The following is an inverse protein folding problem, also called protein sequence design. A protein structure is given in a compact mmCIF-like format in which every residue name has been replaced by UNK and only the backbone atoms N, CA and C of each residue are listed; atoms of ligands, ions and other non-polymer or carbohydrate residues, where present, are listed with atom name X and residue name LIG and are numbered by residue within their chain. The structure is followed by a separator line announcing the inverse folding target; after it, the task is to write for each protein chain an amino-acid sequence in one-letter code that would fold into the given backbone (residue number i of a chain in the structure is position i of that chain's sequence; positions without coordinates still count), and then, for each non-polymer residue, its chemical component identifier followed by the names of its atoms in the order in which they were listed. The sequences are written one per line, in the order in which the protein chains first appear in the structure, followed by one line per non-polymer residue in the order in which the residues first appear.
data_IF_507091642145
#
_entry.id   IF_507091642145
#
_cell.length_a   1.000
_cell.length_b   1.000
_cell.length_c   1.000
_cell.angle_alpha   90.00
_cell.angle_beta   90.00
_cell.angle_gamma   90.00
#
_symmetry.space_group_name_H-M   'P 1'
#
loop_
_entity.id
_entity.type
_entity.pdbx_description
1 polymer ?
#
# COMPACT_ATOMS: atom_id res chain seq x y z
N UNK A 1 -31.67 22.34 21.99
CA UNK A 1 -30.52 21.88 21.27
C UNK A 1 -30.98 20.25 20.96
N UNK A 2 -31.98 19.80 19.99
CA UNK A 2 -31.92 18.74 19.48
C UNK A 2 -30.33 18.11 18.92
N UNK A 3 -30.09 17.10 19.31
CA UNK A 3 -28.63 16.64 18.79
C UNK A 3 -29.30 15.66 17.49
N UNK A 4 -28.39 16.50 16.72
CA UNK A 4 -28.80 15.55 15.46
C UNK A 4 -28.14 14.47 15.77
N UNK A 5 -29.21 13.79 14.56
CA UNK A 5 -28.73 12.18 14.56
C UNK A 5 -27.37 12.15 14.14
N UNK A 6 -26.79 11.78 14.27
CA UNK A 6 -25.21 11.18 13.77
C UNK A 6 -25.25 10.91 12.08
N UNK A 7 -24.91 11.78 10.92
CA UNK A 7 -24.82 11.05 9.74
C UNK A 7 -24.49 10.22 9.50
N UNK A 8 -24.93 8.96 8.82
CA UNK A 8 -24.78 7.75 8.45
C UNK A 8 -23.91 7.48 7.28
N UNK A 9 -23.72 6.48 7.08
CA UNK A 9 -23.39 5.88 5.27
C UNK A 9 -24.16 6.31 4.54
N UNK A 10 -25.64 5.17 4.85
CA UNK A 10 -26.77 5.04 3.97
C UNK A 10 -27.12 6.76 3.81
N UNK A 11 -27.48 7.49 4.95
CA UNK A 11 -28.04 8.78 4.45
C UNK A 11 -27.11 9.88 4.03
N UNK A 12 -25.75 9.54 3.70
CA UNK A 12 -24.68 10.62 3.17
C UNK A 12 -24.69 10.29 1.84
N UNK A 13 -24.78 8.95 1.56
CA UNK A 13 -24.73 8.64 0.57
C UNK A 13 -25.90 9.06 -0.21
N UNK A 14 -27.33 8.68 -0.15
CA UNK A 14 -28.74 9.11 -0.39
C UNK A 14 -28.45 10.79 -0.99
N UNK A 15 -27.59 11.60 0.18
CA UNK A 15 -27.79 13.08 0.50
C UNK A 15 -26.77 13.36 -0.57
N UNK A 16 -25.83 12.75 -0.96
CA UNK A 16 -24.49 12.92 -2.08
C UNK A 16 -25.08 12.64 -3.60
N UNK A 17 -25.96 11.81 -3.42
CA UNK A 17 -26.03 11.05 -4.61
C UNK A 17 -27.63 12.04 -5.46
N UNK A 18 -28.14 12.75 -4.58
CA UNK A 18 -29.53 14.01 -5.03
C UNK A 18 -28.38 14.92 -5.10
N UNK A 19 -27.15 15.35 -5.15
CA UNK A 19 -25.95 16.85 -5.63
C UNK A 19 -25.86 16.03 -7.15
N UNK A 20 -26.30 17.02 -7.95
CA UNK A 20 -25.45 17.00 -9.44
C UNK A 20 -24.23 17.24 -9.71
N UNK A 21 -23.53 18.00 -8.53
CA UNK A 21 -22.16 18.25 -8.52
C UNK A 21 -21.17 17.06 -8.04
N UNK A 22 -21.76 15.75 -7.58
CA UNK A 22 -20.92 14.82 -6.99
C UNK A 22 -20.70 14.01 -8.43
N UNK A 23 -19.84 14.05 -8.77
CA UNK A 23 -19.74 12.58 -9.83
C UNK A 23 -18.84 11.70 -9.73
N UNK A 24 -18.55 11.77 -8.16
CA UNK A 24 -17.81 9.80 -8.00
C UNK A 24 -18.31 9.92 -6.53
N UNK A 25 -18.82 8.54 -5.82
CA UNK A 25 -18.68 7.94 -4.71
C UNK A 25 -17.61 7.09 -4.38
N UNK A 26 -16.42 6.74 -4.09
CA UNK A 26 -15.39 5.81 -3.54
C UNK A 26 -15.39 5.52 -2.29
N UNK A 27 -15.75 4.34 -1.79
CA UNK A 27 -15.63 3.57 -0.47
C UNK A 27 -14.46 2.81 -0.47
N UNK A 28 -13.37 3.52 0.15
CA UNK A 28 -12.40 2.78 0.83
C UNK A 28 -11.71 2.29 2.26
N UNK A 29 -10.90 1.53 2.25
CA UNK A 29 -10.60 0.85 3.82
C UNK A 29 -11.53 -0.47 3.40
N UNK A 30 -11.43 -1.12 4.94
CA UNK A 30 -11.96 -1.82 5.55
C UNK A 30 -13.51 -2.57 4.65
N UNK A 31 -14.08 -1.66 4.58
CA UNK A 31 -15.62 -2.00 4.03
C UNK A 31 -15.59 -1.95 2.04
N UNK A 32 -14.41 -1.67 1.78
CA UNK A 32 -13.87 -1.99 0.64
C UNK A 32 -13.15 -3.55 0.24
N UNK A 33 -12.92 -4.05 0.64
CA UNK A 33 -11.77 -5.79 0.72
C UNK A 33 -13.62 -6.90 1.42
N UNK A 34 -13.60 -7.34 0.69
CA UNK A 34 -14.46 -8.50 1.35
C UNK A 34 -13.85 -9.29 2.45
N UNK A 35 -14.77 -9.38 3.55
CA UNK A 35 -14.53 -10.51 4.74
C UNK A 35 -13.11 -9.71 5.60
N UNK A 36 -12.90 -8.06 5.27
CA UNK A 36 -11.81 -6.89 6.16
C UNK A 36 -12.75 -6.46 7.15
N UNK A 37 -13.91 -6.21 7.15
CA UNK A 37 -15.10 -5.08 7.79
C UNK A 37 -15.20 -6.06 9.03
N UNK A 38 -15.21 -4.93 10.39
CA UNK A 38 -15.69 -5.76 11.63
C UNK A 38 -16.50 -4.87 11.79
N UNK A 39 -17.60 -5.12 13.55
CA UNK A 39 -17.83 -4.11 13.96
C UNK A 39 -17.31 -2.55 14.42
N UNK A 40 -15.90 -2.73 14.37
CA UNK A 40 -15.07 -1.52 14.78
C UNK A 40 -14.88 -0.83 13.41
N UNK A 41 -15.34 -1.28 12.35
CA UNK A 41 -15.09 -0.27 11.06
C UNK A 41 -16.05 0.67 10.97
N UNK A 42 -14.87 2.05 10.47
CA UNK A 42 -15.41 2.98 9.87
C UNK A 42 -15.69 3.01 8.40
N UNK A 43 -16.92 4.08 7.55
CA UNK A 43 -16.80 3.82 6.28
C UNK A 43 -16.17 5.46 5.77
N UNK A 44 -14.58 4.67 5.13
CA UNK A 44 -13.81 5.91 4.39
C UNK A 44 -14.21 6.24 3.50
N UNK A 45 -14.82 7.41 2.77
CA UNK A 45 -15.82 7.57 1.65
C UNK A 45 -15.12 8.76 1.06
N UNK A 46 -14.64 8.63 -0.28
CA UNK A 46 -14.11 10.00 -0.82
C UNK A 46 -15.18 10.34 -1.83
N UNK A 47 -15.76 11.82 -1.71
CA UNK A 47 -16.58 12.48 -2.55
C UNK A 47 -16.28 13.11 -3.43
N UNK A 48 -15.77 12.89 -4.51
CA UNK A 48 -15.77 13.53 -5.93
C UNK A 48 -16.70 14.60 -6.48
N UNK A 49 -16.03 16.03 -6.28
CA UNK A 49 -16.85 16.89 -7.33
C UNK A 49 -16.29 17.39 -8.33
N UNK A 50 -17.30 17.65 -9.15
CA UNK A 50 -17.41 18.57 -10.35
C UNK A 50 -16.31 19.48 -9.71
N UNK A 51 -15.24 19.70 -10.88
CA UNK A 51 -14.22 20.94 -10.82
C UNK A 51 -14.77 22.20 -10.78
N UNK A 52 -14.56 22.54 -9.86
CA UNK A 52 -15.50 24.37 -10.08
C UNK A 52 -16.96 24.51 -9.56
N UNK A 53 -17.57 23.36 -8.87
CA UNK A 53 -18.23 22.96 -8.09
C UNK A 53 -18.72 24.13 -6.46
N UNK A 54 -19.95 24.24 -6.43
CA UNK A 54 -20.68 25.04 -5.73
C UNK A 54 -21.55 24.73 -5.02
N UNK A 55 -20.82 23.46 -3.71
CA UNK A 55 -22.66 22.78 -3.55
C UNK A 55 -22.15 23.06 -1.62
N UNK A 56 -23.15 23.24 -0.94
CA UNK A 56 -23.03 22.75 0.43
C UNK A 56 -22.86 21.65 0.81
N UNK A 57 -22.00 20.41 0.43
CA UNK A 57 -21.79 19.45 0.52
C UNK A 57 -20.18 19.56 1.24
N UNK A 58 -19.31 21.01 0.66
CA UNK A 58 -18.17 21.29 1.30
C UNK A 58 -18.06 21.60 2.61
N UNK A 59 -19.45 21.96 3.52
CA UNK A 59 -19.31 21.67 4.61
C UNK A 59 -19.12 20.46 5.62
N UNK A 60 -18.62 19.49 4.66
CA UNK A 60 -18.41 18.07 5.44
C UNK A 60 -17.13 18.00 5.02
N UNK A 61 -16.04 18.55 4.70
CA UNK A 61 -14.68 18.51 4.22
C UNK A 61 -14.25 18.82 6.16
N UNK A 62 -13.51 17.23 6.10
CA UNK A 62 -12.60 16.82 7.90
C UNK A 62 -13.84 16.11 8.47
N UNK A 63 -15.11 16.00 8.02
CA UNK A 63 -16.04 15.12 8.55
C UNK A 63 -15.38 13.84 9.32
N UNK A 64 -15.56 13.71 10.06
CA UNK A 64 -15.04 12.38 10.84
C UNK A 64 -16.23 11.84 12.20
N UNK A 65 -16.48 10.61 12.22
CA UNK A 65 -17.13 9.83 13.31
C UNK A 65 -16.85 8.47 13.21
N UNK A 66 -16.91 7.92 14.75
CA UNK A 66 -16.56 6.25 14.44
C UNK A 66 -17.10 5.31 13.50
N UNK A 67 -18.16 6.22 12.66
CA UNK A 67 -19.07 5.33 11.86
C UNK A 67 -18.39 5.72 10.21
N UNK A 68 -17.81 7.02 10.21
CA UNK A 68 -18.20 7.66 8.90
C UNK A 68 -16.65 8.54 8.89
N UNK A 69 -15.83 8.83 7.89
CA UNK A 69 -15.24 9.84 7.80
C UNK A 69 -14.91 9.96 5.94
N UNK A 70 -15.23 11.21 5.89
CA UNK A 70 -15.01 12.08 4.79
C UNK A 70 -13.86 12.44 3.91
N UNK A 71 -13.88 12.48 2.57
CA UNK A 71 -12.93 13.19 2.27
C UNK A 71 -13.43 13.92 0.55
N UNK A 72 -13.96 15.26 1.17
CA UNK A 72 -14.56 15.57 -0.18
C UNK A 72 -13.58 16.72 -0.53
N UNK A 73 -13.13 16.45 -2.13
CA UNK A 73 -12.64 16.74 -2.86
C UNK A 73 -13.05 17.22 -4.76
N UNK A 74 -12.30 17.92 -5.67
CA UNK A 74 -12.55 18.00 -6.48
C UNK A 74 -12.26 16.59 -7.68
N UNK A 75 -12.34 16.24 -8.67
CA UNK A 75 -12.03 15.87 -9.62
C UNK A 75 -10.42 15.69 -9.84
N UNK A 76 -10.12 16.70 -10.26
CA UNK A 76 -8.50 17.12 -10.69
C UNK A 76 -7.84 16.62 -9.49
N UNK A 77 -8.37 17.39 -8.31
CA UNK A 77 -7.96 16.80 -6.81
C UNK A 77 -8.05 14.99 -6.60
N UNK A 78 -8.44 14.94 -7.17
CA UNK A 78 -9.05 13.13 -6.99
C UNK A 78 -7.88 12.18 -7.90
N UNK A 79 -7.81 12.58 -9.23
CA UNK A 79 -6.91 12.61 -10.09
C UNK A 79 -5.28 12.41 -9.45
N UNK A 80 -4.62 13.33 -8.76
CA UNK A 80 -3.84 13.30 -8.31
C UNK A 80 -4.01 12.48 -6.49
N UNK A 81 -4.91 12.62 -5.99
CA UNK A 81 -4.97 11.91 -4.75
C UNK A 81 -4.11 10.19 -4.41
N UNK A 82 -3.42 10.20 -3.64
CA UNK A 82 -2.56 9.38 -3.32
C UNK A 82 -1.06 9.00 -3.99
N UNK A 83 -0.86 9.64 -5.66
CA UNK A 83 0.09 9.96 -5.96
C UNK A 83 0.98 10.85 -6.53
N UNK A 84 2.28 10.46 -6.21
CA UNK A 84 2.95 9.46 -5.60
C UNK A 84 2.49 9.10 -3.90
N UNK A 85 2.02 8.02 -3.24
CA UNK A 85 1.84 8.57 -1.69
C UNK A 85 1.19 6.84 -1.03
N UNK A 86 1.20 6.58 0.18
CA UNK A 86 0.74 5.30 0.76
C UNK A 86 -0.56 5.25 0.67
N UNK A 87 -1.17 6.01 0.41
CA UNK A 87 -2.83 6.13 -0.06
C UNK A 87 -3.40 5.10 -1.18
N UNK A 88 -2.41 5.91 -1.99
CA UNK A 88 -2.15 4.82 -3.40
C UNK A 88 -3.36 3.73 -3.42
N UNK A 89 -2.08 2.48 -2.55
CA UNK A 89 -3.25 1.36 -2.51
C UNK A 89 -4.55 1.04 -2.21
N UNK A 90 -4.87 2.24 -1.27
CA UNK A 90 -6.15 2.22 -0.71
C UNK A 90 -7.20 2.71 -1.97
N UNK A 91 -7.28 3.44 -2.93
CA UNK A 91 -7.51 4.43 -3.76
C UNK A 91 -7.80 2.85 -5.06
N UNK A 92 -6.31 1.94 -4.64
CA UNK A 92 -6.47 1.05 -6.18
C UNK A 92 -7.18 -0.10 -5.44
N UNK A 93 -7.49 -0.14 -4.34
CA UNK A 93 -9.01 -1.46 -3.65
C UNK A 93 -9.99 -0.45 -3.37
N UNK A 94 -10.15 0.39 -3.83
CA UNK A 94 -11.64 0.87 -3.40
C UNK A 94 -13.11 0.66 -4.07
N UNK A 95 -14.11 0.40 -3.88
CA UNK A 95 -15.57 0.30 -4.35
C UNK A 95 -16.05 1.69 -4.85
N UNK A 96 -16.41 1.43 -6.09
CA UNK A 96 -17.47 2.55 -6.66
C UNK A 96 -19.24 2.35 -5.72
N UNK A 97 -19.10 3.46 -5.31
CA UNK A 97 -20.64 3.98 -4.94
C UNK A 97 -21.17 4.52 -5.94
N UNK A 98 -21.09 5.41 -6.76
CA UNK A 98 -21.45 6.24 -7.59
C UNK A 98 -20.37 6.75 -8.71
N UNK A 99 -20.84 6.34 -10.01
CA UNK A 99 -19.90 6.76 -11.06
C UNK A 99 -20.91 7.47 -11.94
N UNK A 100 -21.01 8.81 -12.16
CA UNK A 100 -21.69 9.80 -13.17
C UNK A 100 -20.78 10.01 -14.56
N UNK A 101 -19.12 9.69 -14.53
CA UNK A 101 -18.85 10.30 -16.03
C UNK A 101 -18.22 8.62 -16.65
N UNK A 102 -19.65 7.79 -16.73
CA UNK A 102 -19.65 6.88 -17.49
C UNK A 102 -17.99 6.38 -17.40
N UNK A 103 -18.15 5.82 -16.34
CA UNK A 103 -16.63 4.99 -16.17
C UNK A 103 -15.36 5.93 -16.01
N UNK A 104 -14.97 6.81 -15.96
CA UNK A 104 -14.08 7.52 -15.70
C UNK A 104 -13.69 7.34 -14.32
N UNK A 105 -14.29 7.58 -13.28
CA UNK A 105 -14.49 7.23 -11.93
C UNK A 105 -13.09 5.92 -11.79
N UNK A 106 -13.66 4.81 -12.70
CA UNK A 106 -13.17 3.35 -12.59
C UNK A 106 -11.68 3.60 -13.37
N UNK A 107 -11.37 4.35 -14.42
CA UNK A 107 -10.26 3.93 -14.72
C UNK A 107 -9.76 5.07 -13.99
N UNK A 108 -9.72 6.00 -13.41
CA UNK A 108 -8.72 6.69 -12.26
C UNK A 108 -8.73 5.83 -11.15
N UNK A 109 -8.85 5.08 -10.64
CA UNK A 109 -8.61 4.08 -9.83
C UNK A 109 -7.60 2.75 -10.11
N UNK A 110 -8.19 2.56 -11.75
CA UNK A 110 -7.34 1.34 -12.62
C UNK A 110 -6.01 2.01 -12.41
N UNK A 111 -5.64 2.91 -13.15
CA UNK A 111 -4.37 3.56 -12.97
C UNK A 111 -3.66 3.65 -11.88
N UNK A 112 -4.48 3.96 -10.69
CA UNK A 112 -3.98 4.38 -9.31
C UNK A 112 -3.18 2.95 -8.89
N UNK A 113 -4.21 1.70 -9.44
CA UNK A 113 -3.64 0.36 -8.72
C UNK A 113 -2.04 -0.40 -10.04
N UNK A 114 -1.64 0.48 -10.92
CA UNK A 114 -0.53 0.05 -11.80
C UNK A 114 0.20 1.14 -11.35
N UNK A 115 1.73 1.08 -10.86
CA UNK A 115 2.79 2.08 -11.71
C UNK A 115 3.25 2.10 -12.73
N UNK A 116 3.10 3.26 -13.29
CA UNK A 116 3.74 3.16 -14.59
C UNK A 116 5.46 2.86 -14.47
N UNK A 117 6.02 2.58 -15.93
CA UNK A 117 7.09 1.64 -16.04
C UNK A 117 7.88 2.25 -15.38
N UNK A 118 8.33 3.18 -15.50
CA UNK A 118 9.78 4.25 -14.87
C UNK A 118 9.57 4.63 -13.48
N UNK A 119 8.20 4.82 -13.28
CA UNK A 119 8.31 5.01 -11.48
C UNK A 119 8.65 3.56 -10.70
N UNK A 120 7.49 2.48 -11.34
CA UNK A 120 7.81 0.96 -10.73
C UNK A 120 9.48 0.91 -11.07
N UNK A 121 10.29 1.20 -11.68
CA UNK A 121 11.80 0.76 -11.75
C UNK A 121 12.31 1.77 -10.88
N UNK A 122 12.31 3.04 -11.28
CA UNK A 122 12.80 4.21 -9.75
C UNK A 122 12.64 3.34 -8.40
N UNK A 123 11.51 3.63 -8.35
CA UNK A 123 11.06 2.19 -6.90
C UNK A 123 11.49 1.19 -6.58
N UNK A 124 11.06 0.55 -7.70
CA UNK A 124 11.96 -1.19 -7.18
C UNK A 124 13.43 -0.99 -6.75
N UNK A 125 14.04 0.43 -7.88
CA UNK A 125 15.72 0.29 -7.20
C UNK A 125 16.02 0.82 -5.65
N UNK A 126 15.10 2.26 -5.73
CA UNK A 126 15.47 2.79 -4.20
C UNK A 126 15.15 1.61 -3.40
N UNK A 127 13.95 1.38 -3.45
CA UNK A 127 13.37 0.13 -2.07
C UNK A 127 14.61 -1.05 -2.26
N UNK A 128 14.69 -1.43 -3.01
CA UNK A 128 15.86 -3.02 -2.99
C UNK A 128 17.45 -2.36 -2.40
N UNK A 129 17.72 -1.08 -2.61
CA UNK A 129 19.00 -0.90 -2.15
C UNK A 129 18.87 -0.30 -0.68
N UNK A 130 17.69 0.43 -0.06
CA UNK A 130 16.75 0.24 1.55
C UNK A 130 16.79 -0.88 1.99
N UNK A 131 16.66 -2.53 1.38
CA UNK A 131 16.67 -3.34 1.58
C UNK A 131 17.36 -4.06 1.78
N UNK A 132 18.55 -4.24 1.02
CA UNK A 132 20.00 -4.49 1.18
C UNK A 132 20.63 -3.82 2.48
N UNK A 133 20.29 -2.53 2.39
CA UNK A 133 20.74 -1.82 3.57
C UNK A 133 20.60 -2.13 5.24
N UNK A 134 18.76 -2.12 4.99
CA UNK A 134 18.36 -3.01 6.62
C UNK A 134 18.78 -4.23 6.74
N UNK A 135 18.93 -5.40 5.78
CA UNK A 135 19.71 -6.70 5.74
C UNK A 135 21.11 -6.66 6.39
N UNK A 136 22.14 -6.00 5.39
CA UNK A 136 23.22 -5.66 5.64
C UNK A 136 23.72 -5.32 7.35
N UNK A 137 22.95 -4.03 8.35
CA UNK A 137 22.69 -3.76 9.47
C UNK A 137 22.48 -4.82 10.16
N UNK A 138 21.49 -5.63 9.52
CA UNK A 138 20.92 -6.65 10.88
C UNK A 138 21.83 -7.55 11.13
N UNK A 139 22.39 -8.09 9.32
CA UNK A 139 23.32 -9.29 9.99
C UNK A 139 24.75 -8.94 10.38
N UNK A 140 25.46 -7.76 10.20
CA UNK A 140 26.18 -7.01 10.87
C UNK A 140 26.14 -6.89 12.31
N UNK A 141 25.10 -6.40 12.57
CA UNK A 141 24.87 -6.37 14.10
C UNK A 141 24.54 -7.62 15.16
N UNK A 142 24.19 -8.80 14.13
CA UNK A 142 24.36 -10.04 14.87
C UNK A 142 25.79 -10.36 14.87
N UNK A 143 26.37 -10.56 13.95
CA UNK A 143 27.95 -10.72 13.84
C UNK A 143 28.35 -9.85 14.97
N UNK A 144 28.07 -9.19 15.58
CA UNK A 144 28.87 -7.83 16.21
C UNK A 144 28.07 -7.82 17.18
N UNK A 145 27.17 -9.09 17.72
CA UNK A 145 26.91 -9.57 19.07
C UNK A 145 25.53 -7.85 20.08
N UNK A 146 25.09 -7.13 18.98
CA UNK A 146 23.85 -6.21 19.20
C UNK A 146 22.32 -6.96 18.63
N UNK A 147 22.07 -7.69 19.10
CA UNK A 147 20.87 -8.77 19.24
C UNK A 147 19.92 -7.60 19.17
N UNK A 148 19.41 -6.88 20.00
CA UNK A 148 18.36 -5.71 19.80
C UNK A 148 18.45 -4.89 17.89
N UNK A 149 19.15 -4.88 17.81
CA UNK A 149 19.50 -3.76 16.88
C UNK A 149 19.57 -4.80 15.33
N UNK A 150 20.07 -5.61 15.55
CA UNK A 150 19.76 -7.02 15.15
C UNK A 150 18.13 -7.29 14.24
N UNK A 151 17.49 -7.40 15.21
CA UNK A 151 16.04 -7.42 15.03
C UNK A 151 15.12 -6.51 14.52
N UNK A 152 15.79 -5.00 15.32
CA UNK A 152 15.17 -3.69 14.37
C UNK A 152 15.28 -3.61 12.73
N UNK A 153 16.45 -4.09 12.63
CA UNK A 153 17.12 -3.85 11.45
C UNK A 153 16.60 -4.72 10.61
N UNK A 154 16.25 -6.14 10.94
CA UNK A 154 14.90 -6.95 10.41
C UNK A 154 14.06 -6.65 10.37
N UNK A 155 13.20 -5.97 11.14
CA UNK A 155 12.17 -5.73 11.33
C UNK A 155 11.63 -4.75 10.11
N UNK A 156 12.76 -3.44 10.02
CA UNK A 156 13.15 -3.02 8.86
C UNK A 156 12.92 -3.13 7.50
N UNK A 157 13.75 -3.89 7.67
CA UNK A 157 14.03 -5.01 6.04
C UNK A 157 12.84 -5.71 5.63
N UNK A 158 12.02 -5.93 5.82
CA UNK A 158 10.66 -6.82 5.92
C UNK A 158 9.83 -5.59 4.89
N UNK A 159 9.56 -4.16 5.04
CA UNK A 159 8.79 -3.25 4.33
C UNK A 159 9.41 -2.73 3.54
N UNK A 160 10.82 -2.24 3.40
CA UNK A 160 11.54 -2.00 2.13
C UNK A 160 11.38 -3.17 1.01
N UNK A 161 11.22 -4.69 1.59
CA UNK A 161 11.34 -5.84 0.78
C UNK A 161 10.01 -5.85 0.14
N UNK A 162 9.06 -5.97 0.71
CA UNK A 162 7.53 -5.80 0.24
C UNK A 162 7.45 -4.66 -0.50
N UNK A 163 7.77 -3.34 -0.28
CA UNK A 163 7.60 -2.34 -1.46
C UNK A 163 8.32 -2.66 -2.44
N UNK A 164 9.59 -2.87 -2.61
CA UNK A 164 10.53 -3.73 -3.63
C UNK A 164 9.81 -4.84 -4.70
N UNK A 165 9.71 -5.63 -3.84
CA UNK A 165 8.72 -7.00 -4.22
C UNK A 165 7.45 -6.02 -5.31
N UNK A 166 6.47 -5.36 -4.61
CA UNK A 166 5.35 -5.01 -5.37
C UNK A 166 5.50 -3.96 -6.51
N UNK A 167 6.75 -3.12 -6.39
CA UNK A 167 7.30 -2.64 -7.46
C UNK A 167 7.95 -2.64 -8.66
N UNK A 168 8.16 -4.15 -8.50
CA UNK A 168 8.77 -4.87 -9.63
C UNK A 168 7.20 -5.92 -9.85
N UNK A 169 6.71 -5.66 -9.57
CA UNK A 169 4.49 -6.22 -10.21
C UNK A 169 4.62 -5.28 -10.27
N UNK A 170 4.87 -4.15 -10.84
CA UNK A 170 3.99 -2.75 -10.90
C UNK A 170 2.93 -2.27 -9.72
N UNK A 171 2.62 -2.89 -8.62
CA UNK A 171 1.57 -2.19 -7.95
C UNK A 171 1.98 -1.72 -6.49
N UNK A 172 0.95 -0.99 -5.96
CA UNK A 172 1.32 -0.36 -4.97
C UNK A 172 1.39 -1.33 -3.93
N UNK A 173 2.04 -1.20 -3.00
CA UNK A 173 1.99 -1.84 -1.86
C UNK A 173 1.12 -1.69 -1.20
N UNK A 174 0.28 -2.81 -0.51
CA UNK A 174 -0.84 -3.03 0.08
C UNK A 174 -0.32 -2.85 2.08
N UNK A 175 -1.43 -1.89 2.84
CA UNK A 175 -1.25 -1.85 4.20
C UNK A 175 -0.94 -2.86 4.66
N UNK A 176 -0.15 -3.00 5.94
CA UNK A 176 0.32 -4.50 6.49
C UNK A 176 -1.37 -5.41 6.67
N UNK A 177 -2.44 -4.20 7.37
CA UNK A 177 -3.77 -5.11 7.64
C UNK A 177 -4.43 -6.12 6.15
N UNK A 178 -3.82 -5.52 5.10
CA UNK A 178 -4.49 -6.11 3.74
C UNK A 178 -3.78 -6.75 3.18
N UNK A 179 -2.53 -7.15 3.67
CA UNK A 179 -1.10 -7.68 3.06
C UNK A 179 -1.05 -9.13 2.73
N UNK A 180 -1.92 -10.06 3.52
CA UNK A 180 -2.43 -11.48 3.63
C UNK A 180 -3.50 -11.37 2.34
N UNK A 181 -4.65 -10.61 2.50
CA UNK A 181 -5.75 -11.06 1.95
C UNK A 181 -5.06 -10.15 0.58
N UNK A 182 -4.57 -9.72 -0.06
CA UNK A 182 -4.10 -8.83 -1.02
C UNK A 182 -3.37 -10.46 -1.69
N UNK A 183 -2.50 -10.92 -0.96
CA UNK A 183 -1.44 -12.07 -1.94
C UNK A 183 -2.51 -12.87 -2.37
N UNK A 184 -3.57 -13.52 -1.46
CA UNK A 184 -4.28 -14.66 -1.70
C UNK A 184 -4.75 -14.29 -2.62
N UNK A 185 -5.66 -13.01 -2.99
CA UNK A 185 -6.13 -12.56 -4.32
C UNK A 185 -5.06 -12.46 -5.63
N UNK A 186 -4.06 -12.09 -5.23
CA UNK A 186 -3.34 -11.00 -6.47
C UNK A 186 -1.74 -11.72 -6.01
N UNK A 187 -1.83 -12.83 -6.35
CA UNK A 187 0.31 -13.55 -5.84
C UNK A 187 0.76 -12.62 -6.30
N UNK A 188 2.01 -12.32 -5.63
CA UNK A 188 3.33 -11.93 -6.17
C UNK A 188 3.64 -12.64 -7.75
N UNK A 189 3.79 -12.72 -8.74
CA UNK A 189 4.46 -13.30 -9.63
C UNK A 189 6.03 -14.15 -9.24
N UNK A 190 6.20 -15.80 -9.51
CA UNK A 190 7.23 -16.28 -8.99
C UNK A 190 6.83 -16.54 -7.47
N UNK A 191 6.35 -16.28 -6.20
CA UNK A 191 6.55 -15.68 -5.32
C UNK A 191 5.38 -16.67 -4.54
N UNK A 192 5.66 -18.20 -3.75
CA UNK A 192 4.60 -18.91 -3.09
C UNK A 192 4.47 -17.99 -2.07
N UNK A 193 3.07 -17.62 -1.91
CA UNK A 193 2.29 -16.50 -0.62
C UNK A 193 2.54 -17.35 0.51
N UNK A 194 2.03 -18.23 1.14
CA UNK A 194 1.94 -18.75 2.42
C UNK A 194 3.61 -18.87 2.68
N UNK A 195 4.35 -19.55 1.77
CA UNK A 195 6.07 -19.42 2.47
C UNK A 195 6.94 -18.28 2.43
N UNK A 196 6.56 -16.66 1.51
CA UNK A 196 6.84 -15.49 1.79
C UNK A 196 6.20 -15.04 2.99
N UNK A 197 4.97 -15.15 3.42
CA UNK A 197 4.76 -14.75 4.87
C UNK A 197 5.28 -15.26 5.92
N UNK A 198 5.05 -16.63 5.98
CA UNK A 198 5.89 -17.61 6.93
C UNK A 198 7.20 -17.10 7.01
N UNK A 199 8.13 -16.82 6.01
CA UNK A 199 9.13 -16.32 6.00
C UNK A 199 9.35 -14.80 6.74
N UNK A 200 8.33 -13.96 6.27
CA UNK A 200 8.48 -12.75 7.00
C UNK A 200 7.47 -12.26 8.80
N UNK A 201 6.88 -13.47 8.97
CA UNK A 201 6.70 -13.61 9.88
C UNK A 201 8.58 -14.14 11.16
N UNK A 202 8.42 -14.71 10.53
CA UNK A 202 9.66 -15.55 11.24
C UNK A 202 11.29 -14.52 11.39
N UNK A 203 11.32 -13.80 10.46
CA UNK A 203 12.23 -12.76 10.31
C UNK A 203 11.94 -11.71 11.29
N UNK A 204 10.53 -10.91 10.81
CA UNK A 204 10.07 -9.84 12.00
C UNK A 204 10.32 -10.40 13.53
N UNK A 205 10.12 -11.97 13.89
CA UNK A 205 9.64 -12.20 14.72
C UNK A 205 11.39 -12.28 16.08
N UNK A 206 12.56 -12.88 14.71
CA UNK A 206 13.71 -13.52 15.52
C UNK A 206 14.73 -12.80 15.04
N UNK A 207 14.92 -12.29 13.58
CA UNK A 207 15.58 -11.74 13.11
C UNK A 207 16.92 -13.03 12.62
N UNK A 208 16.51 -14.05 12.22
CA UNK A 208 17.60 -15.39 11.93
C UNK A 208 18.01 -14.74 11.01
N UNK A 209 19.37 -14.47 10.70
CA UNK A 209 20.35 -14.43 9.87
C UNK A 209 19.94 -15.20 8.84
N UNK A 210 20.14 -16.81 9.12
CA UNK A 210 20.09 -17.68 8.04
C UNK A 210 18.68 -17.49 7.07
N UNK A 211 17.66 -17.62 7.23
CA UNK A 211 16.87 -17.28 7.21
C UNK A 211 16.61 -15.85 5.88
N UNK A 212 16.98 -14.62 6.63
CA UNK A 212 17.08 -13.73 6.20
C UNK A 212 17.92 -13.48 4.60
N UNK A 213 18.97 -14.59 4.79
CA UNK A 213 20.12 -14.35 3.76
C UNK A 213 19.66 -15.73 2.74
N UNK A 214 19.04 -16.81 2.98
CA UNK A 214 18.17 -17.72 1.69
C UNK A 214 17.24 -16.64 1.21
N UNK A 215 16.22 -15.79 2.01
CA UNK A 215 15.74 -14.94 1.26
C UNK A 215 15.86 -13.96 0.17
N UNK A 216 17.32 -13.37 0.74
CA UNK A 216 18.34 -12.64 0.20
C UNK A 216 18.60 -12.94 -1.39
N UNK A 217 19.23 -13.66 -1.33
CA UNK A 217 19.97 -14.55 -2.49
C UNK A 217 18.41 -15.04 -3.44
N UNK A 218 17.37 -15.23 -3.02
CA UNK A 218 15.88 -15.45 -4.18
C UNK A 218 15.59 -13.98 -4.73
N UNK A 219 15.55 -12.72 -3.94
CA UNK A 219 15.54 -11.33 -4.22
C UNK A 219 16.45 -11.06 -5.02
N UNK A 220 17.90 -11.38 -4.48
CA UNK A 220 18.95 -11.06 -5.71
C UNK A 220 18.64 -11.49 -7.00
N UNK A 221 18.34 -13.06 -6.78
CA UNK A 221 17.78 -13.63 -8.72
C UNK A 221 16.39 -12.64 -9.35
N UNK A 222 15.76 -12.45 -8.37
CA UNK A 222 14.27 -12.27 -9.31
C UNK A 222 15.36 -10.36 -9.51
N UNK A 223 15.40 -9.53 -8.81
CA UNK A 223 15.82 -8.18 -8.98
C UNK A 223 17.12 -8.06 -10.08
N UNK A 224 17.69 -8.71 -10.46
CA UNK A 224 18.91 -9.16 -11.28
C UNK A 224 18.27 -9.24 -12.58
N UNK A 225 17.07 -10.65 -12.64
CA UNK A 225 16.24 -10.69 -13.54
C UNK A 225 15.49 -9.85 -14.46
N UNK A 226 14.79 -8.79 -13.53
CA UNK A 226 13.99 -7.76 -14.10
C UNK A 226 14.83 -6.77 -14.09
N UNK A 227 16.43 -6.53 -14.37
CA UNK A 227 17.03 -5.48 -14.82
C UNK A 227 17.68 -4.59 -13.49
N UNK A 228 17.25 -4.72 -12.34
CA UNK A 228 18.15 -4.01 -10.95
C UNK A 228 19.24 -4.38 -10.53
N UNK A 229 20.17 -4.89 -11.15
CA UNK A 229 21.57 -5.95 -11.24
C UNK A 229 22.86 -4.68 -10.68
N UNK A 230 22.42 -3.44 -10.94
CA UNK A 230 23.30 -2.28 -10.62
C UNK A 230 23.27 -2.18 -9.63
N UNK A 231 21.69 -1.89 -8.84
CA UNK A 231 21.62 -1.45 -7.59
C UNK A 231 22.34 -2.73 -6.48
N UNK A 232 22.40 -3.72 -7.01
CA UNK A 232 23.31 -4.79 -6.12
C UNK A 232 24.56 -4.77 -6.50
N UNK A 233 25.47 -4.72 -6.97
CA UNK A 233 26.57 -4.36 -7.54
C UNK A 233 27.32 -3.21 -7.11
N UNK A 234 26.28 -2.11 -6.77
CA UNK A 234 27.27 -0.59 -6.27
C UNK A 234 27.59 -1.08 -4.53
N UNK A 235 26.55 -2.51 -4.24
CA UNK A 235 27.46 -3.09 -2.74
C UNK A 235 28.49 -3.49 -2.82
N UNK A 236 29.18 -4.02 -3.68
CA UNK A 236 30.96 -4.54 -3.93
C UNK A 236 30.99 -5.64 -2.84
N UNK A 237 32.10 -5.76 -1.69
CA UNK A 237 31.83 -6.37 -1.69
C UNK A 237 31.06 -7.22 -0.31
N UNK A 238 30.74 -6.07 0.34
CA UNK A 238 29.55 -6.27 1.35
C UNK A 238 28.52 -7.05 1.09
N UNK A 239 27.78 -7.02 -0.33
CA UNK A 239 26.90 -8.12 -0.74
C UNK A 239 27.15 -9.78 -0.38
N UNK A 240 28.49 -9.94 -0.14
CA UNK A 240 28.65 -11.20 0.11
C UNK A 240 28.12 -11.56 1.77
N UNK A 241 28.61 -10.91 2.79
CA UNK A 241 27.39 -11.05 4.45
C UNK A 241 25.97 -10.78 4.17
N UNK A 242 25.51 -10.92 3.18
CA UNK A 242 23.92 -10.83 3.08
C UNK A 242 23.41 -12.04 2.03
N UNK A 243 24.58 -12.57 1.49
CA UNK A 243 23.78 -13.90 0.32
C UNK A 243 24.45 -14.97 1.34
N UNK A 244 23.63 -16.40 0.83
CA UNK A 244 23.74 -17.66 1.45
C UNK A 244 25.11 -18.04 1.40
N UNK A 245 25.33 -18.33 2.71
CA UNK A 245 26.57 -19.43 2.84
C UNK A 245 26.31 -20.86 3.15
#
# INVERSE_FOLDING_TARGET
MTAQDPMTFDAFVDLAAADPDVVGLVLKGSRAHEGMATERSDHDLYVVLADGAATDLTRFTGHRTPELDLVVLSLGEFRAAGMPGFERYALARARIVLDRLDGAVAQILADKARLDVAEAFREADERLDAYANSLYRSVKNTRDGHALAARLDAADSVRFLLESLFALDRRPRPYNKYLEWELARFPLPGWDTGRLLDTLDLISATGDVSTQRRLFGRVETVARRAGHGAVLDAWGSDLRLMRPQ
#
